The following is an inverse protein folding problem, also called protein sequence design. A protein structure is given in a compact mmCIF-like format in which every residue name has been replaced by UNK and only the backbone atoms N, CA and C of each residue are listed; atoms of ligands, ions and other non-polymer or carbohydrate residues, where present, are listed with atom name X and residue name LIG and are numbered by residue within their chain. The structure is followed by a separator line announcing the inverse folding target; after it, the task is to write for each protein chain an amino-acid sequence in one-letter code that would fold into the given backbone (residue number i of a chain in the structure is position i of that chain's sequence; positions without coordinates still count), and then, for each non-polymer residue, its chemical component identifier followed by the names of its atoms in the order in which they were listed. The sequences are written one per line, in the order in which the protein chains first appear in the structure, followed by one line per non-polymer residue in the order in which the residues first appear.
data_IF_693372053206
#
_entry.id   IF_693372053206
#
_cell.length_a   1.000
_cell.length_b   1.000
_cell.length_c   1.000
_cell.angle_alpha   90.00
_cell.angle_beta   90.00
_cell.angle_gamma   90.00
#
_symmetry.space_group_name_H-M   'P 1'
#
loop_
_entity.id
_entity.type
_entity.pdbx_description
1 polymer ?
#
# COMPACT_ATOMS: atom_id res chain seq x y z
N UNK A 1 -19.65 3.44 -20.65
CA UNK A 1 -18.55 1.77 -20.09
C UNK A 1 -17.98 2.23 -19.29
N UNK A 2 -17.74 1.37 -18.09
CA UNK A 2 -16.29 1.76 -17.14
C UNK A 2 -15.66 1.18 -17.98
N UNK A 3 -14.28 2.06 -18.60
CA UNK A 3 -13.08 1.51 -19.17
C UNK A 3 -12.33 0.91 -17.96
N UNK A 4 -11.56 -0.07 -18.18
CA UNK A 4 -10.70 -1.07 -16.93
C UNK A 4 -9.74 -0.89 -17.79
N UNK A 5 -8.46 -0.69 -16.99
CA UNK A 5 -7.05 -0.95 -17.58
C UNK A 5 -6.77 -2.42 -18.04
N UNK A 6 -7.27 -2.88 -17.37
CA UNK A 6 -6.69 -4.73 -16.91
C UNK A 6 -5.14 -4.73 -16.18
N UNK A 7 -5.20 -3.77 -15.09
CA UNK A 7 -3.90 -3.95 -14.59
C UNK A 7 -4.67 -4.25 -13.23
N UNK A 8 -3.76 -4.98 -12.76
CA UNK A 8 -3.56 -5.51 -10.99
C UNK A 8 -2.67 -4.34 -10.32
N UNK A 9 -3.26 -3.15 -10.07
CA UNK A 9 -2.40 -2.19 -8.95
C UNK A 9 -1.76 -2.71 -7.91
N UNK A 10 -2.82 -3.44 -6.91
CA UNK A 10 -2.67 -3.68 -5.60
C UNK A 10 -2.16 -5.51 -5.71
N UNK A 11 -1.41 -5.94 -5.75
CA UNK A 11 -1.59 -7.88 -5.59
C UNK A 11 -1.63 -8.10 -4.48
N UNK A 12 -2.19 -8.83 -4.30
CA UNK A 12 -2.69 -9.57 -3.05
C UNK A 12 -0.71 -10.00 -2.47
N UNK A 13 -0.49 -10.95 -3.33
CA UNK A 13 0.78 -11.39 -3.16
C UNK A 13 1.96 -10.52 -2.87
N UNK A 14 1.98 -9.78 -3.30
CA UNK A 14 3.03 -8.42 -2.87
C UNK A 14 2.43 -7.11 -2.13
N UNK A 15 1.55 -7.12 -1.57
CA UNK A 15 1.13 -6.20 -0.54
C UNK A 15 0.81 -7.13 0.91
N UNK A 16 0.14 -7.68 0.61
CA UNK A 16 -0.42 -8.61 2.41
C UNK A 16 0.81 -9.08 2.79
N UNK A 17 0.71 -8.57 4.53
CA UNK A 17 2.14 -8.72 5.14
C UNK A 17 3.23 -7.38 4.70
N UNK A 18 2.99 -6.60 3.80
CA UNK A 18 4.04 -5.44 3.73
C UNK A 18 3.83 -4.22 4.88
N UNK A 19 4.87 -3.60 5.90
CA UNK A 19 4.79 -2.67 6.82
C UNK A 19 4.94 -1.43 6.19
N UNK A 20 3.93 -0.36 6.95
CA UNK A 20 3.78 0.93 6.18
C UNK A 20 4.42 1.60 7.44
N UNK A 21 5.35 2.40 7.61
CA UNK A 21 5.52 3.46 8.45
C UNK A 21 5.52 5.12 7.96
N UNK A 22 4.68 5.37 9.08
CA UNK A 22 4.64 6.99 9.19
C UNK A 22 5.57 7.93 10.37
N UNK A 23 5.49 8.84 10.09
CA UNK A 23 6.50 10.00 10.44
C UNK A 23 6.18 10.03 12.30
N UNK A 24 5.46 9.56 12.07
CA UNK A 24 4.91 9.78 13.88
C UNK A 24 5.71 8.32 14.60
N UNK A 25 6.33 7.52 13.75
CA UNK A 25 6.80 6.39 14.06
C UNK A 25 6.00 5.13 14.22
N UNK A 26 4.46 4.95 13.85
CA UNK A 26 3.61 4.61 13.94
C UNK A 26 3.97 3.45 12.55
N UNK A 27 4.20 2.06 12.98
CA UNK A 27 4.12 1.35 12.07
C UNK A 27 2.99 0.02 12.04
N UNK A 28 2.33 -0.10 10.72
CA UNK A 28 1.13 -0.82 10.12
C UNK A 28 1.61 -1.54 9.34
N UNK A 29 0.60 -3.14 9.32
CA UNK A 29 1.04 -4.45 8.50
C UNK A 29 -0.39 -4.50 7.74
N UNK A 30 -0.58 -4.63 6.45
CA UNK A 30 -1.35 -5.09 5.41
C UNK A 30 -1.65 -6.18 5.90
N UNK A 31 -3.40 -6.75 6.16
CA UNK A 31 -3.60 -7.99 6.33
C UNK A 31 -4.30 -8.35 5.20
N UNK A 32 -5.14 -7.63 4.68
CA UNK A 32 -6.15 -8.01 3.63
C UNK A 32 -6.42 -6.66 2.78
N UNK A 33 -6.96 -6.87 1.46
CA UNK A 33 -7.41 -5.87 0.65
C UNK A 33 -9.01 -5.68 1.14
N UNK A 34 -9.44 -4.89 1.00
CA UNK A 34 -11.02 -4.62 0.80
C UNK A 34 -11.14 -4.22 0.02
N UNK A 35 -10.67 -3.42 -1.07
CA UNK A 35 -11.38 -2.36 -2.02
C UNK A 35 -10.17 -2.30 -3.08
N UNK A 36 -10.07 -2.12 -4.33
CA UNK A 36 -9.15 -1.04 -5.24
C UNK A 36 -10.56 -0.18 -5.87
N UNK A 37 -9.64 0.33 -6.57
CA UNK A 37 -10.59 1.19 -7.73
C UNK A 37 -9.39 2.09 -7.95
N UNK A 38 -9.65 2.03 -9.54
CA UNK A 38 -8.90 2.85 -10.54
C UNK A 38 -9.97 3.71 -11.20
N UNK A 39 -8.82 5.39 -11.78
CA UNK A 39 -9.70 5.74 -12.71
C UNK A 39 -8.79 6.30 -13.78
N UNK A 40 -9.29 5.48 -14.77
CA UNK A 40 -8.93 4.97 -16.09
C UNK A 40 -9.08 6.77 -16.69
N UNK A 41 -8.03 7.15 -17.66
CA UNK A 41 -8.58 8.23 -18.84
C UNK A 41 -7.70 7.77 -19.60
N UNK A 42 -8.40 8.12 -21.26
CA UNK A 42 -7.41 8.07 -22.11
C UNK A 42 -5.88 8.63 -22.70
N UNK A 43 -5.13 8.50 -22.80
CA UNK A 43 -4.05 8.84 -23.33
C UNK A 43 -3.96 10.40 -23.67
N UNK A 44 -4.98 10.79 -24.41
CA UNK A 44 -5.14 11.52 -25.17
C UNK A 44 -5.62 12.69 -24.31
N UNK A 45 -6.53 11.92 -23.57
CA UNK A 45 -7.39 13.18 -22.56
C UNK A 45 -6.39 13.46 -21.27
N UNK A 46 -5.51 12.71 -21.44
CA UNK A 46 -4.54 12.55 -19.70
C UNK A 46 -3.24 13.83 -20.85
N UNK A 47 -2.89 13.64 -21.61
CA UNK A 47 -1.90 14.86 -22.66
C UNK A 47 -3.06 16.23 -23.09
N UNK A 48 -4.39 16.33 -23.15
CA UNK A 48 -4.77 17.46 -23.75
C UNK A 48 -5.49 18.01 -22.11
N UNK A 49 -5.65 17.58 -21.39
CA UNK A 49 -6.68 17.92 -20.10
C UNK A 49 -5.34 18.20 -18.78
N UNK A 50 -4.43 17.52 -19.12
CA UNK A 50 -3.05 17.35 -17.74
C UNK A 50 -3.71 16.50 -16.67
N UNK A 51 -4.81 15.57 -17.09
CA UNK A 51 -4.85 14.68 -16.21
C UNK A 51 -4.07 13.73 -15.25
N UNK A 52 -3.83 13.34 -14.24
CA UNK A 52 -3.12 12.59 -13.59
C UNK A 52 -4.13 10.93 -13.75
N UNK A 53 -3.32 10.16 -13.93
CA UNK A 53 -4.24 9.06 -13.86
C UNK A 53 -4.19 8.28 -12.29
N UNK A 54 -4.87 7.37 -11.74
CA UNK A 54 -5.24 7.66 -10.25
C UNK A 54 -5.42 5.85 -9.86
N UNK A 55 -4.74 5.20 -9.43
CA UNK A 55 -5.00 3.98 -8.27
C UNK A 55 -5.41 4.07 -7.26
N UNK A 56 -6.14 3.24 -6.24
CA UNK A 56 -6.62 3.38 -4.93
C UNK A 56 -6.91 2.21 -4.30
N UNK A 57 -6.11 1.61 -3.23
CA UNK A 57 -6.19 0.43 -2.55
C UNK A 57 -7.24 1.02 -1.30
N UNK A 58 -8.11 0.46 -0.68
CA UNK A 58 -8.33 0.07 0.63
C UNK A 58 -7.75 -1.53 1.37
N UNK A 59 -7.30 -0.84 2.51
CA UNK A 59 -6.74 -2.69 3.60
C UNK A 59 -6.98 -2.82 4.65
N UNK A 60 -7.51 -3.70 5.28
CA UNK A 60 -7.21 -3.67 7.18
C UNK A 60 -5.88 -4.01 6.97
N UNK A 61 -5.63 -3.26 8.37
CA UNK A 61 -4.11 -3.24 8.95
C UNK A 61 -4.59 -3.66 10.12
N UNK A 62 -2.96 -4.02 10.66
CA UNK A 62 -2.96 -4.35 12.11
C UNK A 62 -1.76 -3.51 12.51
N UNK A 63 -1.80 -2.91 13.69
CA UNK A 63 -0.39 -2.31 14.31
C UNK A 63 0.62 -3.57 14.31
N UNK A 64 1.99 -2.96 13.35
CA UNK A 64 2.84 -4.30 13.82
C UNK A 64 3.38 -3.69 15.31
N UNK A 65 3.55 -4.97 15.78
CA UNK A 65 4.75 -4.95 16.71
C UNK A 65 5.74 -4.58 16.90
N UNK A 66 6.13 -3.14 17.47
CA UNK A 66 7.57 -2.85 17.32
C UNK A 66 8.21 -3.81 17.89
N UNK A 67 9.66 -4.42 16.70
CA UNK A 67 9.95 -5.46 16.51
C UNK A 67 10.79 -4.99 18.47
N UNK A 68 10.62 -5.70 19.10
CA UNK A 68 11.04 -6.03 20.70
C UNK A 68 12.51 -5.55 20.55
N UNK A 69 13.12 -4.20 20.75
CA UNK A 69 14.06 -4.45 21.67
C UNK A 69 14.62 -5.33 22.42
N UNK A 70 14.54 -6.49 21.91
CA UNK A 70 15.66 -7.80 22.27
C UNK A 70 16.63 -7.62 21.46
N UNK A 71 17.42 -6.47 21.77
CA UNK A 71 18.87 -6.65 21.73
C UNK A 71 19.41 -7.70 22.68
N UNK A 72 20.20 -8.52 22.09
CA UNK A 72 20.99 -9.92 22.42
C UNK A 72 21.28 -9.63 23.90
N UNK A 73 20.77 -10.93 24.63
CA UNK A 73 21.19 -10.78 25.70
C UNK A 73 22.83 -11.37 25.86
N UNK A 74 23.31 -10.13 25.29
CA UNK A 74 24.65 -10.68 25.82
C UNK A 74 25.13 -10.05 26.87
N UNK A 75 25.63 -11.00 27.74
CA UNK A 75 26.55 -10.81 29.00
C UNK A 75 27.82 -10.29 28.13
N UNK A 76 28.31 -9.24 29.03
CA UNK A 76 29.73 -8.90 29.21
C UNK A 76 29.70 -7.96 29.67
N UNK A 77 30.67 -8.80 30.94
CA UNK A 77 30.86 -7.40 32.18
C UNK A 77 30.35 -7.47 33.66
#
# INVERSE_FOLDING_TARGET
MRNDSGITWFDDDDYIGAKVSFPSGAVWKIDSKIKEHEYYESQSDVEELAIDCEARGSFFCSKARSPDLAGPIGAHL
#
